data_IF_060849329086
#
_entry.id   IF_060849329086
#
_cell.length_a   1.000
_cell.length_b   1.000
_cell.length_c   1.000
_cell.angle_alpha   90.00
_cell.angle_beta   90.00
_cell.angle_gamma   90.00
#
_symmetry.space_group_name_H-M   'P 1'
#
loop_
_entity.id
_entity.type
_entity.pdbx_description
1 polymer ?
#
# COMPACT_ATOMS: atom_id res chain seq x y z
N UNK A 1 8.70 32.17 -5.74
CA UNK A 1 8.63 31.08 -5.69
C UNK A 1 8.79 29.69 -4.75
N UNK A 2 9.51 30.17 -3.61
CA UNK A 2 9.90 28.92 -2.67
C UNK A 2 9.01 29.14 -0.98
N UNK A 3 8.41 29.59 -1.29
CA UNK A 3 7.27 29.77 0.23
C UNK A 3 6.13 28.83 0.03
N UNK A 4 5.47 28.95 -1.94
CA UNK A 4 4.22 28.09 -1.88
C UNK A 4 5.10 26.58 -1.82
N UNK A 5 5.95 26.13 -2.49
CA UNK A 5 6.32 24.67 -2.77
C UNK A 5 6.77 24.11 -1.70
N UNK A 6 7.13 25.08 -0.40
CA UNK A 6 6.94 24.48 1.18
C UNK A 6 5.87 24.22 1.85
N UNK A 7 5.20 25.15 1.35
CA UNK A 7 3.39 25.31 1.80
C UNK A 7 3.14 23.53 1.23
N UNK A 8 2.66 23.39 -0.21
CA UNK A 8 2.62 22.38 -0.68
C UNK A 8 3.39 21.18 -0.28
N UNK A 9 4.59 21.00 -0.41
CA UNK A 9 5.21 19.69 0.69
C UNK A 9 5.23 19.60 2.26
N UNK A 10 4.27 20.73 2.45
CA UNK A 10 3.75 20.36 4.31
C UNK A 10 2.59 19.98 4.09
N UNK A 11 1.35 20.26 3.72
CA UNK A 11 0.56 19.57 2.95
C UNK A 11 0.11 18.21 2.43
N UNK A 12 1.14 17.84 1.94
CA UNK A 12 1.23 16.62 1.40
C UNK A 12 1.64 15.45 2.32
N UNK A 13 2.65 15.88 2.99
CA UNK A 13 3.46 15.24 4.26
C UNK A 13 2.34 14.84 5.08
N UNK A 14 1.86 16.23 5.71
CA UNK A 14 0.52 16.07 6.23
C UNK A 14 -0.93 14.64 6.18
N UNK A 15 -1.15 14.76 4.19
CA UNK A 15 -1.86 13.49 4.02
C UNK A 15 -0.86 12.59 4.10
N UNK A 16 -0.03 12.22 3.64
CA UNK A 16 0.77 10.87 3.37
C UNK A 16 0.82 10.42 5.31
N UNK A 17 1.18 11.69 6.25
CA UNK A 17 1.01 10.92 7.62
C UNK A 17 -0.64 10.25 8.05
N UNK A 18 -1.59 11.05 7.90
CA UNK A 18 -2.97 10.38 8.24
C UNK A 18 -3.00 8.81 7.41
N UNK A 19 -1.96 8.76 5.83
CA UNK A 19 -2.39 7.16 5.61
C UNK A 19 -1.51 6.73 6.44
N UNK A 20 -0.86 6.53 6.66
CA UNK A 20 0.00 6.20 7.66
C UNK A 20 -0.21 5.51 8.73
N UNK A 21 -0.71 6.78 9.03
CA UNK A 21 -1.34 5.98 10.73
C UNK A 21 -2.66 5.20 10.47
N UNK A 22 -3.88 5.57 9.53
CA UNK A 22 -4.55 4.34 9.06
C UNK A 22 -4.08 3.34 8.70
N UNK A 23 -3.02 3.18 7.91
CA UNK A 23 -2.24 1.51 8.08
C UNK A 23 -1.74 0.93 9.18
N UNK A 24 -1.14 1.58 9.91
CA UNK A 24 -0.46 1.23 11.51
C UNK A 24 -2.16 1.16 12.50
N UNK A 25 -3.25 1.71 12.33
CA UNK A 25 -4.27 1.30 13.01
C UNK A 25 -4.76 -0.18 12.48
N UNK A 26 -5.01 -0.02 11.32
CA UNK A 26 -5.11 -1.09 10.90
C UNK A 26 -4.83 -2.41 10.64
N UNK A 27 -3.12 -2.28 10.85
CA UNK A 27 -2.44 -3.25 10.49
C UNK A 27 -2.41 -3.93 12.83
N UNK A 28 -2.52 -3.02 13.21
CA UNK A 28 -2.73 -3.25 14.44
C UNK A 28 -4.04 -4.45 15.15
N UNK A 29 -4.99 -3.67 14.31
CA UNK A 29 -6.83 -4.62 14.66
C UNK A 29 -6.24 -5.68 13.96
N UNK A 30 -5.80 -6.02 12.99
CA UNK A 30 -5.21 -7.13 12.19
C UNK A 30 -4.70 -8.27 13.43
N UNK A 31 -3.50 -8.02 13.68
CA UNK A 31 -2.91 -8.67 15.22
C UNK A 31 -3.60 -8.46 16.25
N UNK A 32 -4.24 -7.82 16.62
CA UNK A 32 -5.57 -7.96 17.80
C UNK A 32 -6.15 -9.34 17.17
N UNK A 33 -7.25 -8.88 16.01
CA UNK A 33 -8.30 -10.03 15.84
C UNK A 33 -7.71 -11.62 15.60
N UNK A 34 -6.08 -11.43 15.05
CA UNK A 34 -5.36 -12.71 14.82
C UNK A 34 -4.89 -13.45 16.05
N UNK A 35 -4.69 -12.72 17.56
CA UNK A 35 -4.18 -12.93 18.29
C UNK A 35 -5.24 -13.42 19.01
N UNK A 36 -6.47 -12.70 19.40
CA UNK A 36 -7.75 -13.65 19.56
C UNK A 36 -7.98 -15.26 19.25
N UNK A 37 -7.98 -15.32 17.60
CA UNK A 37 -7.94 -16.90 17.17
C UNK A 37 -6.70 -17.68 17.44
N UNK A 38 -5.63 -17.47 18.32
CA UNK A 38 -4.47 -18.16 18.48
C UNK A 38 -4.38 -18.21 20.09
N UNK A 39 -5.54 -17.59 20.88
CA UNK A 39 -5.85 -18.12 21.88
C UNK A 39 -6.20 -19.71 21.80
N UNK A 40 -5.14 -20.17 23.37
CA UNK A 40 -5.26 -21.52 23.87
C UNK A 40 -4.49 -22.75 22.65
N UNK A 41 -4.39 -22.11 21.76
CA UNK A 41 -3.18 -22.66 20.56
C UNK A 41 -1.39 -22.77 21.09
N UNK A 42 -0.94 -23.72 20.83
CA UNK A 42 0.66 -23.83 20.92
C UNK A 42 1.10 -23.92 20.15
N UNK A 43 1.35 -22.47 20.23
CA UNK A 43 2.61 -22.25 18.61
C UNK A 43 3.95 -22.52 18.62
N UNK A 44 4.81 -23.59 17.89
CA UNK A 44 5.71 -23.94 17.74
C UNK A 44 6.79 -22.55 17.58
N UNK A 45 8.33 -22.64 18.09
CA UNK A 45 9.22 -21.75 17.80
C UNK A 45 9.49 -20.62 16.71
N UNK A 46 9.06 -21.51 15.40
CA UNK A 46 8.87 -20.49 14.47
C UNK A 46 8.33 -19.11 14.37
N UNK A 47 7.00 -20.43 14.36
CA UNK A 47 5.08 -19.82 14.23
C UNK A 47 5.39 -18.18 15.45
N UNK A 48 6.20 -18.89 16.83
CA UNK A 48 5.97 -17.13 17.54
C UNK A 48 6.92 -16.59 17.38
N UNK A 49 8.31 -17.02 16.57
CA UNK A 49 9.45 -15.87 16.40
C UNK A 49 8.57 -14.67 14.99
N UNK A 50 8.12 -15.71 13.92
CA UNK A 50 7.25 -14.83 13.13
C UNK A 50 5.87 -13.92 13.71
N UNK A 51 5.31 -14.48 14.16
CA UNK A 51 4.25 -13.47 15.39
C UNK A 51 4.83 -12.37 15.80
N UNK A 52 6.24 -12.33 16.83
CA UNK A 52 6.64 -11.28 17.32
C UNK A 52 7.11 -10.13 16.42
N UNK A 53 8.14 -10.79 15.10
CA UNK A 53 8.12 -10.01 14.07
C UNK A 53 7.05 -9.42 13.88
N UNK A 54 6.02 -9.38 13.67
CA UNK A 54 4.79 -9.03 13.32
C UNK A 54 4.38 -7.77 14.02
N UNK A 55 4.44 -7.97 15.98
CA UNK A 55 3.63 -7.23 16.52
C UNK A 55 5.29 -6.11 16.56
N UNK A 56 6.68 -6.39 16.87
CA UNK A 56 8.26 -5.44 16.44
C UNK A 56 7.81 -4.68 15.45
N UNK A 57 7.14 -4.87 14.01
CA UNK A 57 6.47 -4.29 12.77
C UNK A 57 5.64 -2.84 13.20
N UNK A 58 4.79 -3.37 13.64
CA UNK A 58 3.65 -2.59 14.13
C UNK A 58 3.81 -1.80 15.17
N UNK A 59 4.88 -2.10 16.28
CA UNK A 59 5.16 -0.94 17.05
C UNK A 59 6.54 -0.23 16.54
N UNK A 60 7.21 -0.16 15.52
CA UNK A 60 8.16 -0.12 14.92
C UNK A 60 7.17 1.31 14.03
N UNK A 61 6.86 0.34 13.15
CA UNK A 61 5.79 1.60 12.19
C UNK A 61 5.03 2.70 13.02
N UNK A 62 4.47 2.42 14.51
CA UNK A 62 3.83 3.74 14.98
C UNK A 62 4.92 4.78 15.28
N UNK A 63 5.84 4.54 15.81
CA UNK A 63 7.23 5.24 16.26
C UNK A 63 7.66 5.42 14.95
N UNK A 64 7.95 5.70 13.33
CA UNK A 64 8.33 6.03 12.52
C UNK A 64 7.03 7.21 12.08
N UNK A 65 5.58 6.35 12.51
CA UNK A 65 4.92 7.55 11.82
C UNK A 65 5.28 8.51 12.53
N UNK A 66 5.30 8.39 14.05
CA UNK A 66 5.20 9.61 15.06
C UNK A 66 6.34 10.62 14.28
N UNK A 67 7.08 10.01 14.15
CA UNK A 67 8.88 11.02 13.73
C UNK A 67 8.88 11.57 12.49
N UNK A 68 7.98 11.13 11.83
CA UNK A 68 7.83 11.54 10.20
C UNK A 68 7.99 13.08 10.04
N UNK A 69 8.91 13.41 9.17
CA UNK A 69 9.29 14.92 9.06
C UNK A 69 9.55 14.87 7.39
N UNK A 70 9.55 13.70 6.55
CA UNK A 70 10.62 14.35 5.19
C UNK A 70 9.65 13.10 4.71
N UNK A 71 9.47 13.19 3.19
CA UNK A 71 9.31 12.25 2.27
C UNK A 71 10.12 11.19 2.06
N UNK A 72 11.48 10.95 2.42
CA UNK A 72 12.26 10.28 2.27
C UNK A 72 12.20 9.01 3.48
N UNK A 73 11.28 9.06 5.03
CA UNK A 73 11.27 8.43 5.99
C UNK A 73 10.55 7.87 5.56
N UNK A 74 9.12 7.69 4.99
CA UNK A 74 7.81 7.06 4.05
C UNK A 74 8.34 5.60 4.05
N UNK A 75 9.37 5.48 2.85
CA UNK A 75 9.99 4.39 2.33
C UNK A 75 10.19 3.21 3.85
N UNK A 76 10.85 3.73 4.87
CA UNK A 76 10.74 2.91 5.62
C UNK A 76 9.80 2.59 6.38
N UNK A 77 8.59 3.39 6.94
CA UNK A 77 7.33 3.10 7.60
C UNK A 77 6.72 1.93 6.37
N UNK A 78 6.80 2.37 5.17
CA UNK A 78 6.05 0.98 3.74
C UNK A 78 6.63 -0.04 4.04
N UNK A 79 7.98 -0.23 4.55
CA UNK A 79 8.65 -1.28 4.38
C UNK A 79 8.97 -1.93 5.62
N UNK A 80 8.62 -1.59 7.04
CA UNK A 80 8.22 -2.28 7.91
C UNK A 80 6.74 -2.85 7.84
N UNK A 81 5.93 -1.85 7.58
CA UNK A 81 4.39 -2.59 7.23
C UNK A 81 4.66 -3.68 6.20
N UNK A 82 4.85 -3.13 5.47
CA UNK A 82 5.32 -4.84 4.36
C UNK A 82 5.87 -6.01 5.42
N UNK A 83 6.80 -5.74 6.09
CA UNK A 83 7.47 -6.66 6.29
C UNK A 83 6.45 -7.60 7.68
N UNK A 84 6.05 -6.75 8.10
CA UNK A 84 5.22 -7.17 9.42
C UNK A 84 3.96 -8.00 8.84
N UNK A 85 3.36 -7.31 7.54
CA UNK A 85 2.34 -8.18 7.15
C UNK A 85 2.96 -9.43 6.27
N UNK A 86 4.27 -9.61 5.94
CA UNK A 86 4.64 -10.42 5.73
C UNK A 86 4.95 -11.85 6.84
N UNK A 87 5.54 -11.50 7.99
CA UNK A 87 5.79 -11.97 9.09
C UNK A 87 4.19 -12.66 9.28
N UNK A 88 2.85 -11.93 9.49
CA UNK A 88 1.80 -12.11 9.96
C UNK A 88 1.24 -13.34 8.68
N UNK A 89 1.56 -13.33 7.69
CA UNK A 89 1.23 -14.20 6.72
C UNK A 89 1.91 -15.91 6.50
N UNK A 90 3.16 -15.48 7.00
CA UNK A 90 4.06 -17.12 7.22
C UNK A 90 2.87 -17.37 8.47
N UNK A 91 2.58 -16.38 9.57
CA UNK A 91 2.03 -17.10 10.89
C UNK A 91 1.19 -18.12 10.68
N UNK A 92 0.01 -16.96 9.62
CA UNK A 92 -1.10 -17.85 8.99
C UNK A 92 -0.84 -19.20 8.54
N UNK A 93 0.05 -19.28 7.49
CA UNK A 93 0.27 -20.12 6.60
C UNK A 93 0.53 -21.51 7.55
N UNK A 94 1.55 -20.97 8.49
CA UNK A 94 1.89 -22.15 9.59
C UNK A 94 1.02 -22.83 10.48
N UNK A 95 -0.49 -21.93 10.87
CA UNK A 95 -1.19 -21.98 11.50
C UNK A 95 -2.18 -22.97 10.70
N UNK A 96 -2.50 -22.76 9.38
CA UNK A 96 -3.08 -23.30 8.57
C UNK A 96 -2.91 -24.64 7.95
N UNK A 97 -1.33 -25.45 8.18
CA UNK A 97 -0.50 -25.85 7.75
C UNK A 97 0.05 -25.75 6.11
N UNK A 98 -0.67 -24.51 5.60
CA UNK A 98 -0.16 -24.12 4.42
C UNK A 98 1.36 -23.85 4.02
N UNK A 99 2.33 -23.86 2.60
CA UNK A 99 2.89 -23.83 2.58
C UNK A 99 3.11 -22.34 2.70
N UNK A 100 4.61 -21.96 3.34
CA UNK A 100 4.95 -20.39 3.38
C UNK A 100 4.72 -19.67 2.05
N UNK A 101 4.12 -18.34 1.84
CA UNK A 101 4.07 -17.33 1.12
C UNK A 101 5.75 -17.22 0.73
N UNK A 102 5.59 -16.65 -0.24
CA UNK A 102 6.46 -16.16 -1.07
C UNK A 102 6.88 -14.60 -0.75
N UNK A 103 7.96 -13.98 -0.45
CA UNK A 103 8.06 -13.03 -0.42
C UNK A 103 8.55 -11.66 -1.67
N UNK A 104 6.59 -11.38 -2.10
CA UNK A 104 6.31 -10.67 -3.22
C UNK A 104 5.93 -9.15 -2.50
N UNK A 105 6.40 -8.34 -3.70
CA UNK A 105 5.56 -7.47 -3.48
C UNK A 105 3.71 -6.98 -2.82
N UNK A 106 3.19 -6.11 -2.00
CA UNK A 106 1.90 -6.43 -1.62
C UNK A 106 0.79 -6.35 -2.62
N UNK A 107 -0.30 -6.88 -2.70
CA UNK A 107 -1.50 -6.98 -3.28
C UNK A 107 -1.20 -5.27 -4.20
N UNK A 108 -1.67 -5.75 -5.12
CA UNK A 108 -1.88 -4.46 -5.94
C UNK A 108 -3.33 -3.31 -5.40
N UNK A 109 -4.24 -4.07 -5.47
CA UNK A 109 -5.94 -3.61 -5.46
C UNK A 109 -5.60 -3.09 -3.93
N UNK A 110 -4.86 -3.36 -2.67
CA UNK A 110 -4.65 -3.14 -1.82
C UNK A 110 -3.49 -3.73 -0.96
N UNK A 111 -2.76 -2.80 -0.51
CA UNK A 111 -1.32 -3.56 -0.28
C UNK A 111 -1.43 -4.08 1.23
N UNK A 112 -2.69 -3.45 2.21
CA UNK A 112 -3.03 -3.70 3.40
C UNK A 112 -3.31 -5.05 3.70
N UNK A 113 -3.48 -6.01 2.14
CA UNK A 113 -3.95 -7.16 2.51
C UNK A 113 -2.55 -8.04 2.42
N UNK A 114 -1.47 -8.00 2.53
CA UNK A 114 0.04 -8.38 2.62
C UNK A 114 -0.01 -8.91 0.75
N UNK A 115 1.32 -9.80 1.13
CA UNK A 115 1.50 -10.38 -0.05
C UNK A 115 1.15 -10.85 -0.85
N UNK A 116 1.77 -10.29 -2.52
CA UNK A 116 0.78 -11.13 -3.29
C UNK A 116 1.01 -12.86 -3.63
N UNK A 117 -0.23 -13.69 -3.93
CA UNK A 117 0.27 -15.29 -4.12
C UNK A 117 0.58 -15.21 -5.24
N UNK A 118 0.43 -14.16 -6.66
CA UNK A 118 0.17 -14.44 -7.84
C UNK A 118 0.34 -13.01 -8.48
N UNK A 119 0.18 -13.29 -10.26
CA UNK A 119 0.30 -12.24 -10.84
C UNK A 119 -1.36 -12.50 -11.29
N UNK A 120 -2.03 -11.31 -11.87
CA UNK A 120 -3.45 -11.62 -12.42
C UNK A 120 -3.65 -10.85 -14.17
N UNK A 121 -3.95 -11.21 -14.60
CA UNK A 121 -4.45 -9.96 -15.68
C UNK A 121 -5.64 -9.21 -15.16
N UNK A 122 -6.17 -8.26 -15.34
CA UNK A 122 -7.24 -7.09 -14.98
C UNK A 122 -7.23 -5.96 -16.06
N UNK A 123 -8.53 -5.91 -16.35
CA UNK A 123 -8.94 -5.09 -17.07
C UNK A 123 -10.03 -4.13 -15.92
N UNK A 124 -9.59 -2.61 -15.46
CA UNK A 124 -10.24 -1.93 -14.98
C UNK A 124 -11.36 -1.30 -16.06
N UNK A 125 -12.81 -1.28 -15.34
CA UNK A 125 -13.84 -0.90 -16.29
C UNK A 125 -13.76 0.22 -16.63
N UNK A 126 -12.81 1.49 -16.57
CA UNK A 126 -12.22 2.80 -17.18
C UNK A 126 -11.00 2.70 -17.36
N UNK A 127 -10.10 1.91 -17.69
CA UNK A 127 -8.64 2.00 -18.52
C UNK A 127 -8.06 0.40 -19.32
N UNK A 128 -6.68 0.49 -19.72
CA UNK A 128 -6.10 -0.73 -19.85
C UNK A 128 -6.03 -2.16 -19.09
N UNK A 129 -6.25 -2.99 -19.68
CA UNK A 129 -5.92 -4.08 -19.38
C UNK A 129 -4.48 -4.06 -19.00
N UNK A 130 -3.94 -4.79 -17.64
CA UNK A 130 -2.55 -5.01 -17.30
C UNK A 130 -2.87 -6.58 -16.57
N UNK A 131 -1.04 -6.48 -16.52
CA UNK A 131 -0.57 -7.66 -15.19
C UNK A 131 -0.41 -7.01 -13.74
N UNK A 132 -1.08 -7.71 -12.66
CA UNK A 132 -0.44 -7.50 -11.30
C UNK A 132 -0.36 -8.09 -10.86
N UNK A 133 0.32 -8.07 -9.24
CA UNK A 133 0.28 -8.91 -8.17
C UNK A 133 -0.85 -8.59 -7.16
N UNK A 134 -1.65 -9.74 -7.20
CA UNK A 134 -2.88 -10.22 -6.04
C UNK A 134 -2.57 -11.19 -5.16
N UNK A 135 -3.00 -10.67 -3.96
CA UNK A 135 -3.26 -11.84 -2.72
C UNK A 135 -4.04 -13.23 -3.48
N UNK A 136 -4.00 -13.93 -2.57
CA UNK A 136 -5.34 -15.36 -2.88
C UNK A 136 -6.68 -14.69 -2.98
N UNK A 137 -7.20 -13.85 -1.86
CA UNK A 137 -8.40 -13.60 -1.83
C UNK A 137 -8.81 -12.58 -3.75
N UNK A 138 -7.81 -11.49 -3.57
CA UNK A 138 -8.13 -11.15 -5.14
C UNK A 138 -8.07 -11.87 -6.00
N UNK A 139 -7.18 -12.54 -6.53
CA UNK A 139 -6.66 -13.47 -7.59
C UNK A 139 -8.20 -14.11 -7.66
N UNK A 140 -8.89 -14.58 -6.36
CA UNK A 140 -10.13 -15.76 -6.97
C UNK A 140 -11.11 -14.77 -6.96
N UNK A 141 -11.22 -13.42 -7.00
CA UNK A 141 -12.61 -12.18 -7.29
C UNK A 141 -12.34 -11.90 -8.75
N UNK A 142 -10.98 -12.07 -8.95
CA UNK A 142 -10.79 -11.38 -10.81
C UNK A 142 -11.59 -13.03 -11.60
N UNK A 143 -10.53 -14.21 -11.36
CA UNK A 143 -11.37 -15.68 -11.59
C UNK A 143 -12.54 -15.71 -11.78
N UNK A 144 -13.27 -15.20 -10.93
CA UNK A 144 -14.63 -15.12 -10.63
C UNK A 144 -15.54 -14.21 -11.47
N UNK A 145 -14.87 -13.53 -11.75
CA UNK A 145 -15.73 -12.53 -13.01
C UNK A 145 -15.49 -11.21 -12.21
N UNK A 146 -15.22 -11.10 -11.00
CA UNK A 146 -15.45 -9.66 -9.84
C UNK A 146 -14.45 -8.48 -9.52
N UNK A 147 -15.37 -7.34 -9.71
CA UNK A 147 -14.24 -6.68 -9.22
C UNK A 147 -13.50 -6.61 -7.85
N UNK A 148 -12.03 -6.90 -7.94
CA UNK A 148 -11.38 -6.37 -6.22
C UNK A 148 -11.30 -5.11 -6.00
N UNK A 149 -11.65 -5.45 -4.53
CA UNK A 149 -12.24 -3.98 -3.63
C UNK A 149 -11.14 -3.07 -4.04
N UNK A 150 -10.71 -2.39 -4.69
CA UNK A 150 -9.81 -1.24 -4.84
C UNK A 150 -9.34 -0.46 -3.57
N UNK A 151 -8.35 -0.56 -2.75
CA UNK A 151 -7.96 1.11 -1.78
C UNK A 151 -8.69 2.12 -2.56
N UNK A 152 -9.59 3.16 -1.70
CA UNK A 152 -9.57 4.31 -2.00
C UNK A 152 -8.80 5.19 -1.29
N UNK A 153 -7.97 6.29 -1.47
CA UNK A 153 -7.45 7.28 -0.35
C UNK A 153 -7.73 8.71 -0.83
N UNK A 154 -8.76 9.20 0.43
CA UNK A 154 -9.21 10.73 0.09
C UNK A 154 -8.24 11.62 -0.06
N UNK A 155 -8.57 12.81 -0.62
CA UNK A 155 -7.76 13.42 -0.44
C UNK A 155 -8.46 14.64 -0.80
N UNK A 156 -8.52 15.58 0.14
CA UNK A 156 -9.62 16.61 0.28
C UNK A 156 -11.16 15.82 0.05
N UNK A 157 -11.85 16.46 -0.66
CA UNK A 157 -13.16 16.28 -0.77
C UNK A 157 -13.29 14.77 -1.77
N UNK A 158 -12.58 14.37 -2.29
CA UNK A 158 -12.34 13.21 -3.68
C UNK A 158 -11.40 11.90 -2.85
N UNK A 159 -11.97 10.98 -3.35
CA UNK A 159 -11.26 10.06 -3.49
C UNK A 159 -10.97 9.41 -4.49
N UNK A 160 -9.51 8.95 -4.57
CA UNK A 160 -8.91 8.45 -5.56
C UNK A 160 -8.52 6.89 -5.48
N UNK A 161 -8.54 5.73 -6.79
CA UNK A 161 -7.53 4.52 -6.21
C UNK A 161 -6.41 4.45 -5.87
N UNK A 162 -5.90 3.78 -4.30
CA UNK A 162 -4.61 3.84 -3.98
C UNK A 162 -3.17 3.42 -5.47
N UNK A 163 -3.71 2.88 -6.59
CA UNK A 163 -3.03 1.91 -7.23
C UNK A 163 -2.70 3.24 -8.64
N UNK A 164 -3.90 4.10 -8.42
CA UNK A 164 -3.49 5.50 -9.79
C UNK A 164 -2.37 6.46 -9.56
N UNK A 165 -1.40 6.20 -11.07
CA UNK A 165 -0.51 7.12 -10.79
C UNK A 165 -1.11 8.76 -11.11
N UNK A 166 0.04 9.52 -10.01
CA UNK A 166 -0.27 10.78 -10.00
C UNK A 166 -1.04 11.28 -8.98
N UNK A 167 -1.63 9.75 -8.10
CA UNK A 167 -2.99 9.93 -6.74
C UNK A 167 -1.63 10.90 -5.71
N UNK A 168 -2.13 10.78 -4.33
CA UNK A 168 -1.63 11.84 -3.40
C UNK A 168 -0.91 10.82 -3.00
N UNK A 169 -1.24 9.63 -2.77
CA UNK A 169 -0.28 8.58 -2.00
C UNK A 169 0.79 7.92 -2.99
N UNK A 170 1.56 8.74 -4.14
CA UNK A 170 1.93 8.10 -5.05
C UNK A 170 3.46 7.99 -4.73
N UNK A 171 4.42 8.88 -3.61
CA UNK A 171 5.63 8.32 -2.22
C UNK A 171 5.46 6.85 -1.89
N UNK A 172 3.75 6.92 -0.95
CA UNK A 172 3.68 6.01 -0.49
C UNK A 172 3.46 4.42 -1.17
N UNK A 173 3.06 4.81 -2.08
CA UNK A 173 2.87 3.79 -2.93
C UNK A 173 4.09 3.26 -4.06
N UNK A 174 4.90 4.10 -4.75
CA UNK A 174 6.51 3.78 -5.31
C UNK A 174 6.78 2.73 -4.04
N UNK A 175 7.09 3.16 -2.48
CA UNK A 175 7.35 2.30 -1.77
C UNK A 175 6.98 0.89 -1.86
N UNK A 176 5.99 0.76 -1.83
CA UNK A 176 5.45 -0.51 -1.98
C UNK A 176 5.84 -1.52 -3.19
N UNK A 177 6.14 -1.08 -4.94
CA UNK A 177 6.06 -1.57 -5.76
C UNK A 177 7.40 -1.29 -6.26
N UNK A 178 8.37 0.11 -5.76
CA UNK A 178 9.64 0.04 -5.98
C UNK A 178 11.08 -1.14 -6.15
N UNK A 179 10.39 -2.27 -5.44
CA UNK A 179 10.87 -3.22 -5.24
C UNK A 179 11.30 -4.64 -6.75
N UNK A 180 10.25 -4.48 -7.07
CA UNK A 180 10.16 -5.19 -8.11
C UNK A 180 10.07 -4.75 -9.67
N UNK A 181 11.69 -4.84 -10.16
CA UNK A 181 11.86 -4.53 -12.02
C UNK A 181 11.51 -2.58 -12.04
N UNK A 182 10.45 -1.70 -11.41
CA UNK A 182 10.12 -0.92 -11.66
C UNK A 182 11.33 -0.05 -11.27
N UNK A 183 12.09 -0.11 -10.28
CA UNK A 183 13.24 0.78 -10.27
C UNK A 183 14.06 1.62 -11.41
N UNK A 184 13.66 0.35 -12.52
CA UNK A 184 14.92 0.69 -13.87
C UNK A 184 13.37 1.39 -14.60
N UNK A 185 12.41 0.94 -14.83
CA UNK A 185 11.28 1.73 -15.06
C UNK A 185 10.96 3.33 -14.83
N UNK A 186 11.20 3.86 -13.50
CA UNK A 186 10.70 4.65 -12.76
C UNK A 186 12.03 5.90 -12.80
N UNK A 187 13.31 4.88 -12.78
CA UNK A 187 14.34 5.77 -13.39
C UNK A 187 14.63 6.44 -14.93
N UNK A 188 13.87 5.05 -15.79
CA UNK A 188 14.13 5.94 -17.29
C UNK A 188 13.06 6.71 -17.36
N UNK A 189 11.98 6.78 -16.74
CA UNK A 189 10.50 7.75 -16.94
C UNK A 189 11.29 8.76 -16.25
N UNK A 190 11.47 8.98 -15.29
CA UNK A 190 12.39 10.27 -15.05
C UNK A 190 13.46 10.79 -15.38
N UNK A 191 14.35 10.08 -16.55
CA UNK A 191 15.26 10.08 -17.02
C UNK A 191 14.97 11.22 -18.42
N UNK A 192 13.47 10.67 -18.99
CA UNK A 192 12.87 10.83 -20.17
C UNK A 192 11.72 11.77 -19.71
N UNK A 193 11.44 12.16 -18.30
CA UNK A 193 10.77 13.15 -17.89
C UNK A 193 11.57 14.52 -17.74
N UNK A 194 12.72 14.87 -17.45
CA UNK A 194 13.84 15.19 -16.87
C UNK A 194 14.10 16.93 -17.89
N UNK A 195 12.87 16.82 -19.04
CA UNK A 195 12.75 17.86 -19.87
C UNK A 195 11.16 18.50 -19.93
N UNK A 196 10.31 17.96 -18.84
CA UNK A 196 8.90 18.47 -19.35
C UNK A 196 7.96 18.11 -18.00
N UNK A 197 8.56 18.09 -17.08
CA UNK A 197 7.83 17.70 -15.17
C UNK A 197 7.50 18.83 -14.74
N UNK A 198 7.00 19.78 -15.35
CA UNK A 198 6.44 20.96 -14.62
C UNK A 198 4.41 20.18 -13.80
N UNK A 199 4.88 19.84 -12.80
CA UNK A 199 4.45 19.29 -11.60
C UNK A 199 3.26 20.76 -11.35
N UNK A 200 2.01 20.91 -12.25
CA UNK A 200 1.16 22.17 -12.23
C UNK A 200 0.12 21.34 -11.08
N UNK A 201 -0.12 21.47 -9.98
CA UNK A 201 -1.49 21.33 -10.00
C UNK A 201 -1.92 23.04 -9.21
N UNK A 202 -2.59 23.16 -10.19
CA UNK A 202 -3.71 24.18 -9.70
C UNK A 202 -3.42 25.66 -11.10
N UNK A 203 -3.78 25.58 -12.06
CA UNK A 203 -4.64 26.51 -13.20
C UNK A 203 -5.36 25.99 -13.96
N UNK A 204 -6.56 24.69 -13.83
CA UNK A 204 -7.47 24.34 -15.00
C UNK A 204 -8.01 23.21 -14.74
N UNK A 205 -9.37 23.63 -13.68
CA UNK A 205 -10.10 22.40 -13.43
C UNK A 205 -11.17 22.89 -13.95
N UNK A 206 -11.75 22.87 -15.16
CA UNK A 206 -13.19 23.27 -15.84
C UNK A 206 -14.19 23.03 -14.93
N UNK A 207 -15.27 23.62 -14.69
CA UNK A 207 -16.50 23.24 -13.80
C UNK A 207 -16.67 22.04 -13.73
N UNK A 208 -17.06 21.35 -12.46
CA UNK A 208 -17.15 20.26 -12.02
C UNK A 208 -18.03 19.66 -12.72
N UNK A 209 -17.54 17.84 -13.61
CA UNK A 209 -18.39 16.98 -13.85
C UNK A 209 -18.55 15.55 -12.26
N UNK A 210 -19.37 15.97 -11.09
CA UNK A 210 -19.21 15.26 -10.48
C UNK A 210 -19.53 13.50 -10.84
N UNK A 211 -18.74 12.56 -10.52
CA UNK A 211 -18.97 11.37 -10.95
C UNK A 211 -18.73 10.49 -9.31
N UNK A 212 -20.16 10.10 -8.86
CA UNK A 212 -20.29 9.39 -7.88
C UNK A 212 -19.35 7.73 -8.39
N UNK A 213 -18.46 7.08 -7.74
CA UNK A 213 -17.79 6.56 -8.19
C UNK A 213 -18.98 4.85 -8.76
N UNK A 214 -20.08 4.79 -8.68
CA UNK A 214 -21.21 3.39 -8.41
C UNK A 214 -22.56 3.81 -9.34
N UNK A 215 -22.45 4.75 -10.34
CA UNK A 215 -23.23 4.94 -11.46
C UNK A 215 -22.98 4.73 -12.75
#
# INVERSE_FOLDING_TARGET
>A
MGWWRRRQDAQELTHVRVMAKEDVVQFGEELTRFGELLEGNALDAETRHDYQTALDAYETAERLVDRLSSFESISAIVDTLTAGRYALACVRARVAGDPLPERRTPCFFNPQHGPAARDVVWTPRNGATRKVPACAQDAARIRAGEDPPVRLVRYGEQQVPAWEAGAPNEPYRIGFFSASGARAHVMELKMRLKGEGRGQWGTDLGKPRIRRPYD
#
